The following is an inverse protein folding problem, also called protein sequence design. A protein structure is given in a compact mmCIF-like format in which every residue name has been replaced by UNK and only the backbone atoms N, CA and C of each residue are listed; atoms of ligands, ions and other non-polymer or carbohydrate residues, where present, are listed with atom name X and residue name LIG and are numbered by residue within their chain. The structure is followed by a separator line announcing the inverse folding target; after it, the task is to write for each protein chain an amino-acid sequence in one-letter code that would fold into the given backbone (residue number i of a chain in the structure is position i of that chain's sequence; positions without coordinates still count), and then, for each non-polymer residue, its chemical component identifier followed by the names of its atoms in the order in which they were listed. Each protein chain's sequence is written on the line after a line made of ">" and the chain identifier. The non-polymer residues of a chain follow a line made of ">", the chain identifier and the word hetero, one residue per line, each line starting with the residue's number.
data_IF_426597688971
#
_entry.id   IF_426597688971
#
_cell.length_a   1.000
_cell.length_b   1.000
_cell.length_c   1.000
_cell.angle_alpha   90.00
_cell.angle_beta   90.00
_cell.angle_gamma   90.00
#
_symmetry.space_group_name_H-M   'P 1'
#
loop_
_entity.id
_entity.type
_entity.pdbx_description
1 polymer ?
#
# COMPACT_ATOMS: atom_id res chain seq x y z
N UNK A 1 5.43 5.19 -11.53
CA UNK A 1 5.25 5.20 -12.87
C UNK A 1 3.84 5.73 -12.76
N UNK A 2 3.21 6.81 -12.99
CA UNK A 2 1.35 6.91 -13.57
C UNK A 2 0.64 5.93 -13.94
N UNK A 3 1.14 5.40 -15.30
CA UNK A 3 0.23 4.03 -15.80
C UNK A 3 0.02 3.12 -14.97
N UNK A 4 0.75 2.80 -13.93
CA UNK A 4 0.74 1.84 -13.30
C UNK A 4 0.14 1.45 -11.93
N UNK A 5 -0.94 2.59 -11.58
CA UNK A 5 -1.27 2.83 -10.67
C UNK A 5 -2.94 2.27 -10.74
N UNK A 6 -3.39 1.50 -11.57
CA UNK A 6 -4.41 0.28 -12.03
C UNK A 6 -4.03 -0.81 -11.91
N UNK A 7 -2.74 -1.00 -12.14
CA UNK A 7 -2.05 -2.27 -12.01
C UNK A 7 -1.82 -2.59 -10.39
N UNK A 8 -1.17 -1.62 -9.99
CA UNK A 8 -0.49 -1.81 -8.52
C UNK A 8 -1.82 -2.02 -7.54
N UNK A 9 -2.76 -1.65 -8.01
CA UNK A 9 -4.38 -1.47 -7.27
C UNK A 9 -4.77 -2.76 -7.22
N UNK A 10 -5.22 -2.90 -8.46
CA UNK A 10 -5.39 -4.72 -8.70
C UNK A 10 -4.72 -5.97 -8.15
N UNK A 11 -3.56 -5.40 -8.25
CA UNK A 11 -2.84 -6.46 -7.05
C UNK A 11 -3.33 -6.00 -6.01
N UNK A 12 -2.89 -5.28 -5.33
CA UNK A 12 -3.70 -4.53 -3.90
C UNK A 12 -4.76 -5.74 -3.31
N UNK A 13 -5.65 -5.39 -4.30
CA UNK A 13 -6.98 -5.67 -4.25
C UNK A 13 -6.99 -6.98 -4.15
N UNK A 14 -6.22 -7.52 -4.42
CA UNK A 14 -6.14 -8.99 -4.18
C UNK A 14 -6.09 -9.81 -2.46
N UNK A 15 -5.32 -9.02 -2.08
CA UNK A 15 -4.56 -9.31 -0.51
C UNK A 15 -6.48 -8.34 0.30
N UNK A 16 -6.64 -7.66 0.03
CA UNK A 16 -7.70 -6.57 0.55
C UNK A 16 -8.84 -7.46 0.39
N UNK A 17 -9.90 -7.78 1.87
CA UNK A 17 -10.80 -8.86 1.79
C UNK A 17 -12.02 -8.31 0.95
N UNK A 18 -13.08 -9.02 0.83
CA UNK A 18 -14.25 -8.40 0.11
C UNK A 18 -15.47 -7.72 0.84
N UNK A 19 -16.78 -8.00 1.48
CA UNK A 19 -17.34 -7.12 2.35
C UNK A 19 -17.48 -8.06 3.45
N UNK A 20 -17.00 -6.87 4.55
CA UNK A 20 -17.42 -7.59 5.82
C UNK A 20 -17.91 -6.77 6.78
N UNK A 21 -18.63 -7.43 8.02
CA UNK A 21 -19.21 -6.69 8.97
C UNK A 21 -18.97 -7.29 10.76
N UNK A 22 -18.08 -6.64 11.06
CA UNK A 22 -17.90 -7.06 12.45
C UNK A 22 -18.81 -6.32 13.26
N UNK A 23 -19.60 -6.49 13.98
CA UNK A 23 -20.64 -5.47 14.95
C UNK A 23 -19.08 -5.05 16.38
N UNK A 24 -18.46 -5.76 16.71
CA UNK A 24 -17.69 -4.99 17.48
C UNK A 24 -16.55 -4.37 17.12
N UNK A 25 -16.29 -4.01 15.83
CA UNK A 25 -15.52 -3.47 14.94
C UNK A 25 -15.78 -2.01 15.12
N UNK A 26 -15.09 -0.81 15.83
CA UNK A 26 -14.94 0.30 15.56
C UNK A 26 -15.50 0.91 14.35
N UNK A 27 -14.93 0.42 13.35
CA UNK A 27 -15.02 0.97 11.73
C UNK A 27 -16.16 0.67 11.38
N UNK A 28 -16.95 -0.29 11.50
CA UNK A 28 -18.08 -1.16 11.36
C UNK A 28 -17.56 -2.04 10.17
N UNK A 29 -18.77 -1.95 9.23
CA UNK A 29 -18.35 -2.64 7.58
C UNK A 29 -17.06 -2.13 6.69
N UNK A 30 -16.80 -2.99 6.27
CA UNK A 30 -15.40 -2.97 5.18
C UNK A 30 -15.70 -3.63 4.05
N UNK A 31 -15.48 -2.84 2.96
CA UNK A 31 -15.83 -3.40 1.40
C UNK A 31 -14.09 -3.06 0.56
N UNK A 32 -13.60 -4.16 0.03
CA UNK A 32 -11.97 -3.79 -0.46
C UNK A 32 -11.44 -2.95 0.37
N UNK A 33 -11.01 -3.07 1.12
CA UNK A 33 -10.08 -2.78 1.88
C UNK A 33 -10.28 -1.03 2.76
N UNK A 34 -12.09 -0.91 2.36
CA UNK A 34 -12.04 0.86 2.74
C UNK A 34 -13.84 0.59 3.87
N UNK A 35 -13.13 1.58 4.97
CA UNK A 35 -14.54 1.66 5.84
C UNK A 35 -15.56 2.35 5.47
N UNK A 36 -16.53 2.20 6.09
CA UNK A 36 -17.83 2.96 5.88
C UNK A 36 -17.50 4.17 6.65
N UNK A 37 -16.54 4.23 7.38
CA UNK A 37 -16.35 5.79 7.97
C UNK A 37 -15.29 6.63 6.71
N UNK A 38 -14.06 5.74 6.57
CA UNK A 38 -13.57 6.33 5.21
C UNK A 38 -14.55 6.81 3.84
N UNK A 39 -15.67 5.95 3.73
CA UNK A 39 -16.44 6.51 2.44
C UNK A 39 -17.15 7.52 2.88
N UNK A 40 -17.69 7.08 4.16
CA UNK A 40 -18.69 8.74 4.36
C UNK A 40 -17.90 10.31 4.61
N UNK A 41 -16.80 9.41 5.25
CA UNK A 41 -15.40 10.94 4.76
C UNK A 41 -15.78 10.92 3.20
N UNK A 42 -15.32 10.45 2.89
CA UNK A 42 -15.09 10.14 1.02
C UNK A 42 -16.31 11.19 0.66
N UNK A 43 -17.07 11.05 0.73
CA UNK A 43 -18.34 10.96 -0.20
C UNK A 43 -19.16 12.43 0.36
N UNK A 44 -18.59 12.47 1.50
CA UNK A 44 -19.27 13.76 2.59
C UNK A 44 -20.95 13.78 2.84
N UNK A 45 -21.24 12.18 3.27
CA UNK A 45 -22.46 11.61 3.42
C UNK A 45 -22.83 10.41 3.95
N UNK A 46 -24.27 10.07 4.67
CA UNK A 46 -24.26 8.70 5.24
C UNK A 46 -23.88 7.89 4.57
N UNK A 47 -23.58 6.40 4.77
CA UNK A 47 -23.15 5.96 3.37
C UNK A 47 -23.83 4.36 4.39
N UNK A 48 -24.84 3.81 3.51
CA UNK A 48 -25.77 2.69 3.61
C UNK A 48 -25.02 1.57 3.62
N UNK A 49 -25.57 -0.08 4.75
CA UNK A 49 -24.83 -1.32 4.11
C UNK A 49 -24.90 -1.91 2.78
N UNK A 50 -26.18 -1.40 1.94
CA UNK A 50 -26.31 -1.72 0.51
C UNK A 50 -24.77 -1.17 -0.12
N UNK A 51 -25.21 -0.10 0.20
CA UNK A 51 -23.69 1.11 -0.33
C UNK A 51 -22.42 0.08 -0.30
N UNK A 52 -22.11 -0.09 0.71
CA UNK A 52 -20.94 -0.56 0.88
C UNK A 52 -20.92 -2.30 0.09
N UNK A 53 -22.07 -2.59 -0.04
CA UNK A 53 -21.44 -3.83 -0.28
C UNK A 53 -21.58 -4.02 -1.74
N UNK A 54 -22.04 -2.87 -2.60
CA UNK A 54 -22.16 -2.16 -3.95
C UNK A 54 -20.58 -1.56 -4.46
N UNK A 55 -19.72 -1.72 -3.44
CA UNK A 55 -18.55 -0.82 -3.79
C UNK A 55 -17.56 -1.73 -4.98
N UNK A 56 -17.18 -1.22 -5.89
CA UNK A 56 -16.60 -1.69 -7.00
C UNK A 56 -15.02 -1.28 -7.00
N UNK A 57 -14.32 -1.87 -7.56
CA UNK A 57 -12.53 -1.20 -7.88
C UNK A 57 -12.20 0.04 -8.31
N UNK A 58 -13.27 0.32 -9.15
CA UNK A 58 -13.62 1.77 -9.84
C UNK A 58 -13.91 3.22 -8.43
N UNK A 59 -15.01 2.50 -7.70
CA UNK A 59 -15.41 3.57 -6.75
C UNK A 59 -14.41 3.79 -5.48
N UNK A 60 -13.05 2.66 -5.34
CA UNK A 60 -12.50 2.85 -3.86
C UNK A 60 -10.81 3.27 -4.96
N UNK A 61 -10.93 3.49 -5.82
CA UNK A 61 -9.87 4.13 -6.47
C UNK A 61 -9.28 5.19 -6.28
N UNK A 62 -10.14 6.17 -6.17
CA UNK A 62 -9.44 7.79 -6.45
C UNK A 62 -9.40 7.93 -4.67
N UNK A 63 -9.42 6.99 -3.56
CA UNK A 63 -9.64 7.26 -2.42
C UNK A 63 -8.05 6.39 -2.35
N UNK A 64 -7.74 5.28 -3.01
CA UNK A 64 -6.47 4.76 -2.65
C UNK A 64 -5.03 5.75 -3.01
N UNK A 65 -5.92 6.71 -4.45
CA UNK A 65 -5.01 7.03 -5.69
C UNK A 65 -4.46 8.42 -4.34
N UNK A 66 -5.76 9.20 -4.28
CA UNK A 66 -5.56 10.29 -3.01
C UNK A 66 -4.34 10.00 -1.68
N UNK A 67 -4.95 9.09 -0.97
CA UNK A 67 -4.49 8.82 0.30
C UNK A 67 -3.36 8.08 0.24
N UNK A 68 -2.96 7.42 -0.35
CA UNK A 68 -1.86 6.72 -0.30
C UNK A 68 -0.55 6.78 -1.29
N UNK A 69 -1.13 6.30 -2.79
CA UNK A 69 -0.37 6.23 -4.19
C UNK A 69 0.12 8.24 -4.19
N UNK A 70 -0.76 9.11 -4.43
CA UNK A 70 -0.25 10.46 -4.27
C UNK A 70 0.65 10.76 -2.84
N UNK A 71 0.26 10.31 -1.70
CA UNK A 71 1.17 10.57 -0.56
C UNK A 71 2.52 9.73 -0.67
N UNK A 72 2.78 8.70 -1.50
CA UNK A 72 4.04 8.78 -1.47
C UNK A 72 4.79 9.17 -3.16
N UNK A 73 3.90 10.02 -3.87
CA UNK A 73 4.41 10.38 -5.14
C UNK A 73 4.49 9.29 -6.12
N UNK A 74 3.69 8.14 -5.95
CA UNK A 74 4.02 7.33 -6.78
C UNK A 74 4.00 7.09 -8.10
N UNK A 75 3.94 8.35 -8.81
CA UNK A 75 3.85 8.79 -10.62
C UNK A 75 5.17 8.84 -10.74
N UNK A 76 5.84 9.27 -9.75
CA UNK A 76 7.33 9.36 -9.90
C UNK A 76 8.20 9.04 -9.54
N UNK A 77 7.83 7.54 -9.22
CA UNK A 77 8.70 6.61 -8.58
C UNK A 77 8.84 5.42 -9.79
N UNK A 78 10.11 4.83 -9.68
CA UNK A 78 10.27 4.12 -11.32
C UNK A 78 9.17 2.66 -10.43
N UNK A 79 9.02 1.90 -11.99
CA UNK A 79 7.87 0.99 -12.04
C UNK A 79 8.49 0.10 -11.49
N UNK A 80 7.87 -0.73 -10.46
CA UNK A 80 7.58 -1.94 -9.89
C UNK A 80 7.76 -1.41 -8.17
N UNK A 81 9.17 -0.48 -7.74
CA UNK A 81 9.33 0.37 -7.01
C UNK A 81 8.23 1.01 -6.46
N UNK A 82 7.35 1.87 -7.39
CA UNK A 82 5.84 2.49 -7.27
C UNK A 82 4.90 1.01 -6.73
N UNK A 83 4.82 0.14 -6.68
CA UNK A 83 3.68 -0.87 -6.43
C UNK A 83 4.21 -1.32 -5.31
N UNK A 84 5.57 -1.31 -4.65
CA UNK A 84 5.70 -2.03 -3.49
C UNK A 84 5.77 -1.94 -2.68
N UNK A 85 6.25 0.00 -2.66
CA UNK A 85 5.93 0.51 -1.57
C UNK A 85 4.31 1.39 -1.79
N UNK A 86 3.55 1.45 -2.22
CA UNK A 86 2.06 1.52 -2.26
C UNK A 86 1.55 0.36 -1.55
N UNK A 87 1.88 -0.87 -1.93
CA UNK A 87 0.79 -1.90 -0.92
C UNK A 87 1.32 -2.29 0.29
N UNK A 88 2.95 -1.36 0.88
CA UNK A 88 3.21 -1.43 2.36
C UNK A 88 2.90 -0.03 2.50
N UNK A 89 2.30 1.19 1.73
CA UNK A 89 1.70 2.44 2.79
C UNK A 89 0.72 2.26 3.00
N UNK A 90 -0.74 1.33 2.13
CA UNK A 90 -1.73 0.85 2.64
C UNK A 90 -1.53 -0.01 3.90
N UNK A 91 -0.47 -0.87 3.51
CA UNK A 91 -0.98 -1.82 4.94
C UNK A 91 0.04 -1.73 6.78
N UNK A 92 0.93 -0.83 6.09
CA UNK A 92 1.39 -0.49 7.59
C UNK A 92 1.74 1.74 7.76
N UNK A 93 1.22 1.83 7.02
CA UNK A 93 1.15 3.31 6.74
C UNK A 93 1.89 3.96 6.36
N UNK A 94 1.58 5.03 5.05
CA UNK A 94 2.63 6.02 4.50
C UNK A 94 4.14 6.41 5.21
N UNK A 95 3.59 6.95 6.09
CA UNK A 95 4.92 7.52 6.86
C UNK A 95 5.97 6.41 6.68
N UNK A 96 5.42 4.85 7.57
CA UNK A 96 6.58 4.06 7.37
C UNK A 96 7.13 3.58 6.01
N UNK A 97 5.96 2.96 5.49
CA UNK A 97 6.58 2.88 3.84
C UNK A 97 7.64 3.69 3.30
N UNK A 98 7.60 4.98 3.75
CA UNK A 98 8.35 6.18 3.09
C UNK A 98 9.97 6.23 3.93
N UNK A 99 9.48 5.76 5.11
CA UNK A 99 11.17 6.01 5.75
C UNK A 99 11.87 4.16 5.43
N UNK A 100 10.80 3.24 5.22
CA UNK A 100 11.58 2.10 4.51
C UNK A 100 12.39 2.45 3.19
N UNK A 101 11.48 3.17 2.32
CA UNK A 101 12.02 3.43 1.26
C UNK A 101 13.60 4.49 1.19
N UNK A 102 13.31 5.14 2.30
CA UNK A 102 14.74 6.43 2.34
C UNK A 102 15.87 5.73 3.19
N UNK A 103 15.76 4.33 3.74
CA UNK A 103 16.75 3.71 4.07
C UNK A 103 17.73 3.14 3.17
N UNK A 104 16.23 2.25 2.29
CA UNK A 104 17.20 1.59 1.18
C UNK A 104 17.66 2.35 0.22
N UNK A 105 17.17 3.41 0.09
CA UNK A 105 17.87 4.28 -0.79
C UNK A 105 19.07 5.39 -0.65
N UNK A 106 19.44 5.24 0.84
CA UNK A 106 20.44 5.76 1.54
C UNK A 106 20.67 7.44 2.00
N UNK A 107 19.14 7.89 1.68
CA UNK A 107 19.13 8.93 2.52
C UNK A 107 18.51 9.37 3.78
N UNK A 108 18.40 10.71 4.43
CA UNK A 108 17.48 10.74 5.47
C UNK A 108 15.98 10.47 5.81
N UNK A 109 15.77 9.46 6.56
CA UNK A 109 14.18 8.77 6.48
C UNK A 109 13.72 9.73 7.95
N UNK A 110 12.83 10.78 6.75
CA UNK A 110 12.25 12.02 7.56
C UNK A 110 10.48 11.37 7.43
N UNK A 111 10.17 10.49 6.51
CA UNK A 111 9.31 10.23 6.12
C UNK A 111 8.34 11.05 5.45
N UNK A 112 9.23 11.79 4.58
CA UNK A 112 8.01 12.72 2.73
C UNK A 112 9.13 12.37 2.10
N UNK A 113 8.82 11.74 0.96
CA UNK A 113 9.06 11.40 -0.24
C UNK A 113 9.50 12.73 -1.28
N UNK A 114 10.31 13.48 -1.62
CA UNK A 114 10.35 14.23 -2.03
C UNK A 114 11.64 13.95 -3.14
N UNK A 115 11.93 15.25 -3.64
CA UNK A 115 13.13 15.34 -4.73
C UNK A 115 14.43 14.51 -4.52
N UNK A 116 15.20 14.90 -3.37
CA UNK A 116 16.23 14.18 -2.69
C UNK A 116 16.25 12.40 -2.71
N UNK A 117 14.97 12.15 -2.11
CA UNK A 117 14.09 10.62 -2.09
C UNK A 117 14.50 10.09 -3.42
N UNK A 118 13.33 10.80 -4.32
CA UNK A 118 13.50 10.30 -5.75
C UNK A 118 15.17 10.11 -6.58
N UNK A 119 15.40 10.96 -6.28
CA UNK A 119 16.46 11.09 -6.94
C UNK A 119 17.70 9.81 -6.62
N UNK A 120 17.39 9.68 -5.11
CA UNK A 120 18.76 8.93 -4.96
C UNK A 120 17.79 7.40 -5.22
N UNK A 121 16.72 7.20 -5.32
CA UNK A 121 15.54 5.88 -5.62
C UNK A 121 16.36 5.65 -7.32
N UNK A 122 16.28 6.58 -7.90
CA UNK A 122 16.40 6.85 -9.40
C UNK A 122 18.10 6.60 -9.61
N UNK A 123 18.52 6.70 -9.29
CA UNK A 123 20.05 6.43 -9.03
C UNK A 123 20.34 4.91 -9.14
N UNK A 124 19.56 4.32 -8.39
CA UNK A 124 19.81 2.30 -8.48
C UNK A 124 18.90 1.41 -9.50
N UNK A 125 19.56 0.46 -9.54
CA UNK A 125 18.38 -0.33 -10.33
C UNK A 125 17.04 -0.38 -9.67
N UNK A 126 15.88 -0.21 -10.25
CA UNK A 126 14.60 -0.51 -9.51
C UNK A 126 14.58 -2.12 -8.84
N UNK A 127 15.02 -3.25 -9.86
CA UNK A 127 15.00 -4.69 -8.92
C UNK A 127 15.89 -4.62 -7.64
N UNK A 128 16.81 -3.87 -7.55
CA UNK A 128 17.59 -4.00 -6.26
C UNK A 128 16.97 -2.95 -5.63
N UNK A 129 16.59 -2.01 -5.45
CA UNK A 129 15.03 -0.99 -4.40
C UNK A 129 14.47 -2.03 -4.20
N UNK A 130 13.99 -2.59 -5.28
CA UNK A 130 12.77 -3.43 -5.00
C UNK A 130 12.62 -4.84 -4.03
N UNK A 131 13.88 -5.19 -3.69
CA UNK A 131 14.56 -6.45 -3.21
C UNK A 131 14.91 -5.67 -1.88
N UNK A 132 15.66 -5.10 -1.78
CA UNK A 132 16.09 -4.50 -0.77
C UNK A 132 14.79 -4.00 0.48
N UNK A 133 13.65 -3.68 -0.51
CA UNK A 133 12.67 -2.76 0.56
C UNK A 133 11.81 -3.99 0.94
N UNK A 134 11.35 -4.81 0.09
CA UNK A 134 10.50 -6.05 0.31
C UNK A 134 11.14 -6.83 1.49
N UNK A 135 12.42 -7.07 1.50
CA UNK A 135 13.33 -7.56 2.69
C UNK A 135 13.09 -6.36 4.39
N UNK A 136 13.45 -5.54 3.71
CA UNK A 136 12.89 -4.26 5.14
C UNK A 136 11.53 -4.46 5.27
N UNK A 137 10.68 -4.54 4.82
CA UNK A 137 9.60 -5.01 5.15
C UNK A 137 9.58 -6.09 5.46
N UNK A 138 9.67 -7.18 5.45
CA UNK A 138 9.41 -8.57 6.28
C UNK A 138 10.10 -8.35 7.17
N UNK A 139 11.60 -7.52 7.53
CA UNK A 139 12.14 -8.09 9.22
C UNK A 139 10.98 -6.39 9.97
N UNK A 140 10.71 -5.90 9.36
CA UNK A 140 9.28 -5.04 10.28
C UNK A 140 8.93 -6.12 10.52
N UNK A 141 7.96 -7.08 10.04
CA UNK A 141 6.49 -7.64 10.25
C UNK A 141 7.18 -9.02 11.21
N UNK A 142 8.20 -9.15 11.12
CA UNK A 142 8.92 -9.96 11.85
C UNK A 142 8.83 -10.17 13.35
N UNK A 143 9.14 -8.38 13.54
CA UNK A 143 9.82 -8.00 14.68
C UNK A 143 8.09 -7.70 15.10
N UNK A 144 7.28 -7.59 15.07
CA UNK A 144 5.75 -7.71 15.28
C UNK A 144 5.57 -8.87 16.32
N UNK A 145 4.99 -8.38 17.54
CA UNK A 145 4.86 -9.42 18.45
C UNK A 145 3.19 -10.19 17.85
N UNK A 146 2.38 -9.81 16.97
CA UNK A 146 1.09 -10.65 16.17
C UNK A 146 1.79 -11.71 15.26
N UNK A 147 3.09 -11.37 14.47
CA UNK A 147 3.70 -12.22 13.40
C UNK A 147 3.34 -13.72 14.02
N UNK A 148 3.64 -13.99 15.14
CA UNK A 148 3.52 -15.70 15.54
C UNK A 148 2.13 -16.25 14.88
N UNK A 149 1.39 -15.23 14.83
CA UNK A 149 -0.30 -15.73 14.49
C UNK A 149 -0.96 -15.28 12.97
N UNK A 150 0.15 -14.31 12.41
CA UNK A 150 -0.28 -13.71 11.21
C UNK A 150 0.89 -13.82 9.87
N UNK A 151 1.96 -14.04 10.74
CA UNK A 151 3.59 -14.02 10.03
C UNK A 151 3.35 -14.72 8.39
N UNK A 152 2.48 -16.08 8.64
CA UNK A 152 2.77 -17.07 7.40
C UNK A 152 1.71 -15.81 5.66
N UNK A 153 0.53 -15.34 6.44
CA UNK A 153 -0.47 -14.48 5.64
C UNK A 153 0.72 -13.32 5.04
N UNK A 154 1.33 -12.97 6.17
CA UNK A 154 1.96 -11.38 5.74
C UNK A 154 3.66 -12.17 4.77
N UNK A 155 3.74 -12.85 4.78
CA UNK A 155 5.02 -13.46 4.01
C UNK A 155 4.56 -13.59 2.97
N UNK A 156 3.66 -14.60 2.55
CA UNK A 156 2.83 -14.45 1.26
C UNK A 156 2.42 -13.33 0.78
N UNK A 157 2.21 -12.09 1.08
CA UNK A 157 1.64 -11.48 0.59
C UNK A 157 2.57 -10.60 0.34
N UNK A 158 4.05 -10.52 1.10
CA UNK A 158 5.34 -9.62 1.02
C UNK A 158 6.00 -10.52 -0.65
N UNK A 159 5.61 -11.84 -0.38
CA UNK A 159 6.41 -12.53 -1.79
C UNK A 159 5.84 -12.24 -2.97
N UNK A 160 4.60 -12.08 -3.49
CA UNK A 160 3.66 -11.82 -4.04
C UNK A 160 3.39 -10.80 -4.77
N UNK A 161 3.67 -9.69 -3.46
CA UNK A 161 4.35 -8.48 -4.13
C UNK A 161 4.80 -8.07 -4.62
N UNK A 162 6.55 -8.37 -4.37
CA UNK A 162 7.70 -8.35 -4.72
C UNK A 162 8.06 -9.16 -6.11
N UNK A 163 7.02 -10.05 -6.39
CA UNK A 163 7.13 -11.21 -7.95
C UNK A 163 6.34 -9.98 -9.01
N UNK A 164 5.30 -9.51 -8.24
CA UNK A 164 4.20 -8.35 -9.08
C UNK A 164 5.21 -7.39 -9.94
N UNK A 165 5.88 -6.46 -8.51
CA UNK A 165 6.83 -5.61 -8.67
C UNK A 165 8.03 -5.82 -9.47
N UNK A 166 8.28 -7.02 -9.37
CA UNK A 166 9.49 -7.25 -10.79
C UNK A 166 9.31 -7.25 -11.85
N UNK A 167 7.79 -7.74 -12.07
CA UNK A 167 7.13 -8.09 -13.38
C UNK A 167 7.55 -6.58 -14.41
N UNK A 168 6.80 -5.07 -13.35
CA UNK A 168 7.04 -3.86 -13.87
C UNK A 168 8.13 -3.32 -14.20
N UNK A 169 8.95 -3.48 -13.30
CA UNK A 169 10.20 -2.90 -12.92
C UNK A 169 11.16 -3.30 -14.23
#
# INVERSE_FOLDING_TARGET
>A
MKENFDDALKALLKHEGGFVNHPADPGGMTNLGVTKKVMEEWVGRPVSEQDMRSLTPEDVAPIYKAKYWDAIKGDDLPAGVDMCVFDCAVNSGVGRASKFLQEVAGVNADGKIGPATLAAVKAKPAEQIIEAFCERRQKFLESLPTFKTFGKGWTTRVAGVKLESNKLA
#
